data_IF_608141366917
#
_entry.id   IF_608141366917
#
_cell.length_a   1.000
_cell.length_b   1.000
_cell.length_c   1.000
_cell.angle_alpha   90.00
_cell.angle_beta   90.00
_cell.angle_gamma   90.00
#
_symmetry.space_group_name_H-M   'P 1'
#
loop_
_entity.id
_entity.type
_entity.pdbx_description
1 polymer ?
#
# COMPACT_ATOMS: atom_id res chain seq x y z
N UNK A 1 -22.81 21.33 8.50
CA UNK A 1 -21.15 20.98 9.77
C UNK A 1 -20.40 19.51 8.48
N UNK A 2 -19.56 19.77 7.63
CA UNK A 2 -18.99 19.15 6.76
C UNK A 2 -18.17 17.80 7.81
N UNK A 3 -18.76 16.40 8.05
CA UNK A 3 -18.38 15.19 8.61
C UNK A 3 -16.48 15.13 7.90
N UNK A 4 -15.38 15.50 8.51
CA UNK A 4 -14.10 15.41 7.95
C UNK A 4 -14.16 13.78 7.77
N UNK A 5 -13.95 13.61 6.07
CA UNK A 5 -14.21 12.05 5.86
C UNK A 5 -12.92 11.17 6.58
N UNK A 6 -13.47 10.45 6.77
CA UNK A 6 -12.80 8.87 7.49
C UNK A 6 -11.66 8.51 6.41
N UNK A 7 -10.00 8.65 7.32
CA UNK A 7 -9.11 8.73 6.21
C UNK A 7 -9.08 6.80 7.32
N UNK A 8 -8.66 5.88 6.63
CA UNK A 8 -8.05 4.70 6.74
C UNK A 8 -6.93 4.37 5.73
N UNK A 9 -5.51 4.12 6.56
CA UNK A 9 -4.61 3.27 5.45
C UNK A 9 -4.63 2.36 6.15
N UNK A 10 -4.57 1.32 5.04
CA UNK A 10 -4.95 -0.33 5.38
C UNK A 10 -3.43 -0.93 4.82
N UNK A 11 -3.36 -2.33 5.83
CA UNK A 11 -2.01 -2.85 5.05
C UNK A 11 -2.56 -3.97 3.74
N UNK A 12 -1.83 -4.90 3.12
CA UNK A 12 -2.48 -5.66 2.21
C UNK A 12 -1.69 -7.35 2.43
N UNK A 13 -2.42 -8.62 2.42
CA UNK A 13 -1.80 -9.76 2.70
C UNK A 13 -0.72 -10.48 2.03
N UNK A 14 -0.33 -9.56 0.79
CA UNK A 14 1.47 -10.05 0.37
C UNK A 14 1.44 -9.01 -0.91
N UNK A 15 2.38 -10.00 -1.62
CA UNK A 15 2.76 -9.49 -2.51
C UNK A 15 1.98 -9.13 -3.69
N UNK A 16 1.11 -9.46 -4.07
CA UNK A 16 0.08 -9.73 -5.32
C UNK A 16 -1.29 -8.83 -4.68
N UNK A 17 -2.61 -8.24 -5.55
CA UNK A 17 -3.56 -7.76 -4.54
C UNK A 17 -4.18 -8.93 -5.09
N UNK A 18 -5.33 -9.60 -3.57
CA UNK A 18 -6.51 -10.22 -4.17
C UNK A 18 -7.94 -9.60 -4.58
N UNK A 19 -8.83 -10.12 -4.78
CA UNK A 19 -10.14 -9.58 -5.30
C UNK A 19 -10.57 -8.65 -4.02
N UNK A 20 -10.27 -9.37 -3.05
CA UNK A 20 -10.73 -8.70 -1.83
C UNK A 20 -9.84 -7.33 -1.48
N UNK A 21 -8.84 -7.25 -1.84
CA UNK A 21 -7.86 -6.37 -1.41
C UNK A 21 -8.54 -5.33 -2.86
N UNK A 22 -8.47 -5.42 -3.94
CA UNK A 22 -8.76 -4.45 -5.43
C UNK A 22 -10.54 -4.37 -4.46
N UNK A 23 -11.13 -4.54 -4.29
CA UNK A 23 -12.72 -4.46 -3.90
C UNK A 23 -11.99 -3.44 -2.38
N UNK A 24 -11.90 -3.54 -1.14
CA UNK A 24 -11.55 -3.17 -0.26
C UNK A 24 -10.68 -1.39 -0.60
N UNK A 25 -9.67 -1.30 -1.69
CA UNK A 25 -9.28 0.14 -2.42
C UNK A 25 -10.61 0.63 -2.57
N UNK A 26 -11.39 0.17 -3.59
CA UNK A 26 -12.13 1.06 -4.06
C UNK A 26 -13.28 1.78 -3.17
N UNK A 27 -13.25 1.50 -1.65
CA UNK A 27 -13.95 2.18 -0.47
C UNK A 27 -13.60 3.85 -0.68
N UNK A 28 -14.06 4.74 -0.42
CA UNK A 28 -14.01 5.63 -0.17
C UNK A 28 -13.45 6.37 1.07
N UNK A 29 -13.28 5.49 2.27
CA UNK A 29 -12.78 6.09 3.29
C UNK A 29 -11.21 5.43 3.18
N UNK A 30 -10.66 4.45 2.28
CA UNK A 30 -9.36 3.99 2.50
C UNK A 30 -8.34 5.36 2.05
N UNK A 31 -8.06 5.76 2.20
CA UNK A 31 -6.50 6.67 2.16
C UNK A 31 -5.55 6.59 1.74
N UNK A 32 -4.85 5.46 2.04
CA UNK A 32 -3.55 5.18 1.74
C UNK A 32 -3.72 3.67 2.26
N UNK A 33 -2.78 2.94 1.61
CA UNK A 33 -1.82 1.78 1.73
C UNK A 33 -0.43 2.17 2.71
N UNK A 34 -0.56 0.99 3.28
CA UNK A 34 1.27 0.87 4.06
C UNK A 34 1.66 -0.42 3.90
N UNK A 35 2.69 -0.97 3.75
CA UNK A 35 3.55 -1.75 3.12
C UNK A 35 4.04 -2.23 3.90
N UNK A 36 4.76 -4.01 4.00
CA UNK A 36 5.00 -4.25 5.08
C UNK A 36 6.41 -5.35 4.43
N UNK A 37 6.86 -6.17 5.12
CA UNK A 37 7.82 -6.86 4.29
C UNK A 37 7.05 -8.22 3.44
N UNK A 38 5.74 -8.32 4.25
CA UNK A 38 5.09 -9.13 3.65
C UNK A 38 4.50 -8.97 1.95
N UNK A 39 4.81 -7.65 1.62
CA UNK A 39 4.05 -6.87 0.61
C UNK A 39 5.33 -6.94 -0.38
N UNK A 40 7.29 -7.40 -0.19
CA UNK A 40 8.15 -6.96 -0.72
C UNK A 40 8.69 -8.71 -1.75
N UNK A 41 9.20 -8.44 -2.63
CA UNK A 41 9.34 -9.47 -3.03
C UNK A 41 11.40 -8.94 -3.66
N UNK A 42 10.72 -8.02 -4.43
CA UNK A 42 11.71 -7.56 -5.58
C UNK A 42 11.39 -5.72 -5.94
N UNK A 43 12.41 -4.68 -6.46
CA UNK A 43 11.63 -3.62 -6.96
C UNK A 43 10.99 -3.58 -7.85
N UNK A 44 10.96 -4.83 -9.06
CA UNK A 44 10.15 -5.23 -9.95
C UNK A 44 8.45 -4.99 -9.45
N UNK A 45 8.79 -6.07 -8.52
CA UNK A 45 7.17 -6.50 -8.38
C UNK A 45 6.48 -5.52 -7.28
N UNK A 46 6.93 -4.54 -6.57
CA UNK A 46 6.71 -3.35 -5.36
C UNK A 46 6.44 -2.46 -6.42
N UNK A 47 7.06 -1.93 -8.06
CA UNK A 47 6.86 -1.22 -8.64
C UNK A 47 4.98 -1.64 -9.09
N UNK A 48 5.32 -2.35 -9.81
CA UNK A 48 3.90 -2.99 -9.93
C UNK A 48 2.92 -3.53 -9.01
N UNK A 49 2.64 -3.70 -8.18
CA UNK A 49 2.02 -3.50 -6.85
C UNK A 49 1.38 -2.26 -6.56
N UNK A 50 2.34 -1.25 -6.78
CA UNK A 50 2.14 -0.05 -6.59
C UNK A 50 1.76 0.60 -7.31
N UNK A 51 1.81 0.62 -9.05
CA UNK A 51 0.80 0.88 -10.29
C UNK A 51 -0.36 0.11 -10.01
N UNK A 52 -1.13 -0.92 -9.64
CA UNK A 52 -2.15 -1.53 -9.92
C UNK A 52 -3.09 -0.51 -8.69
N UNK A 53 -2.45 -0.73 -7.26
CA UNK A 53 -2.77 -0.04 -6.13
C UNK A 53 -3.79 1.56 -6.53
N UNK A 54 -2.33 2.49 -7.34
CA UNK A 54 -2.77 3.85 -8.24
C UNK A 54 -4.23 3.33 -9.51
N UNK A 55 -3.62 2.92 -9.74
CA UNK A 55 -4.98 2.24 -10.98
C UNK A 55 -6.15 1.95 -10.45
N UNK A 56 -6.56 1.47 -9.46
CA UNK A 56 -7.65 1.12 -8.67
C UNK A 56 -7.94 2.58 -7.71
N UNK A 57 -7.45 3.52 -7.48
CA UNK A 57 -7.76 4.37 -6.15
C UNK A 57 -7.79 5.94 -6.63
N UNK A 58 -6.92 5.79 -7.52
CA UNK A 58 -6.42 6.79 -8.08
C UNK A 58 -4.99 7.28 -7.83
N UNK A 59 -4.02 8.08 -8.91
CA UNK A 59 -2.73 8.14 -8.24
C UNK A 59 -2.38 9.60 -6.94
N UNK A 60 -3.56 9.97 -6.48
CA UNK A 60 -3.52 10.20 -4.81
C UNK A 60 -3.39 9.65 -3.57
N UNK A 61 -3.81 8.67 -3.95
CA UNK A 61 -3.66 7.89 -2.92
C UNK A 61 -2.41 7.84 -2.11
N UNK A 62 -1.99 7.49 -0.39
CA UNK A 62 -0.85 7.54 -0.26
C UNK A 62 -0.11 6.00 0.03
N UNK A 63 0.69 6.19 -0.12
CA UNK A 63 1.29 4.81 0.09
C UNK A 63 2.72 4.81 0.94
N UNK A 64 3.02 3.62 1.57
CA UNK A 64 3.62 4.30 3.00
C UNK A 64 4.69 2.86 3.46
N UNK A 65 5.86 3.12 4.29
CA UNK A 65 6.71 2.00 4.49
C UNK A 65 7.30 2.55 5.45
N UNK A 66 7.47 1.81 6.57
CA UNK A 66 8.79 1.67 7.93
C UNK A 66 9.89 1.65 7.10
N UNK A 67 10.74 2.89 6.46
CA UNK A 67 11.96 2.25 5.97
C UNK A 67 12.96 3.52 6.59
N UNK A 68 13.15 3.30 7.79
CA UNK A 68 14.58 3.90 8.58
C UNK A 68 15.80 3.48 8.78
N UNK A 69 15.71 2.52 8.18
CA UNK A 69 17.19 1.72 8.25
C UNK A 69 17.43 0.77 9.46
N UNK A 70 18.27 -0.03 9.39
CA UNK A 70 19.08 -0.96 10.93
C UNK A 70 18.00 -1.51 11.14
N UNK A 71 17.50 -1.79 12.29
CA UNK A 71 15.76 -2.53 13.00
C UNK A 71 14.66 -2.60 11.78
N UNK A 72 14.57 -1.00 11.60
CA UNK A 72 12.97 -0.67 10.96
C UNK A 72 13.24 -0.77 9.80
N UNK A 73 13.57 -1.84 8.81
CA UNK A 73 13.71 -1.71 7.32
C UNK A 73 13.22 -2.65 6.61
N UNK A 74 12.10 -2.49 5.72
CA UNK A 74 11.01 -3.18 5.37
C UNK A 74 11.55 -4.31 4.13
N UNK A 75 12.08 -2.98 3.57
CA UNK A 75 13.03 -3.85 1.94
C UNK A 75 14.00 -3.72 2.32
N UNK A 76 14.73 -4.68 2.46
CA UNK A 76 16.15 -5.29 2.45
C UNK A 76 17.12 -5.42 1.66
N UNK A 77 16.90 -6.77 0.80
CA UNK A 77 17.61 -7.64 -0.04
C UNK A 77 17.04 -6.74 -1.51
N UNK A 78 18.02 -6.15 -2.21
CA UNK A 78 18.20 -5.61 -3.76
C UNK A 78 17.67 -4.01 -3.23
N UNK A 79 17.68 -3.86 -2.27
CA UNK A 79 17.59 -1.83 -2.39
C UNK A 79 18.79 -0.92 -1.78
#
# INVERSE_FOLDING_TARGET
>A
MSTLPTKLVIDLQGPLLSDRERQCLKHPAVSGVILFTKNFNNKTQIAELIEQIRLIKSSDIEISVDQEGGRVQRFRNGF
#
